data_IF_599171477279
#
_entry.id   IF_599171477279
#
_cell.length_a   1.000
_cell.length_b   1.000
_cell.length_c   1.000
_cell.angle_alpha   90.00
_cell.angle_beta   90.00
_cell.angle_gamma   90.00
#
_symmetry.space_group_name_H-M   'P 1'
#
loop_
_entity.id
_entity.type
_entity.pdbx_description
1 polymer ?
#
# COMPACT_ATOMS: atom_id res chain seq x y z
N UNK A 1 -3.26 7.47 5.55
CA UNK A 1 -1.65 8.24 6.25
C UNK A 1 -0.86 7.79 5.29
N UNK A 2 -0.52 6.66 4.95
CA UNK A 2 0.74 6.30 4.41
C UNK A 2 0.73 6.72 3.22
N UNK A 3 -0.68 6.85 2.40
CA UNK A 3 -0.65 7.74 0.92
C UNK A 3 0.02 9.17 1.17
N UNK A 4 -0.84 9.56 2.13
CA UNK A 4 -0.20 11.26 2.41
C UNK A 4 1.43 11.50 2.51
N UNK A 5 1.75 10.46 3.14
CA UNK A 5 3.43 10.40 3.63
C UNK A 5 4.22 10.34 2.07
N UNK A 6 3.83 8.88 1.31
CA UNK A 6 3.57 8.93 -0.16
C UNK A 6 3.67 10.28 -0.93
N UNK A 7 2.80 10.38 -1.05
CA UNK A 7 3.08 12.20 -1.89
C UNK A 7 3.92 13.29 -1.18
N UNK A 8 4.04 13.42 0.08
CA UNK A 8 4.55 14.25 0.34
C UNK A 8 6.10 14.22 0.53
N UNK A 9 6.53 13.12 1.02
CA UNK A 9 7.97 12.94 1.52
C UNK A 9 8.51 12.27 0.01
N UNK A 10 7.73 11.45 -0.74
CA UNK A 10 8.37 11.08 -2.05
C UNK A 10 7.94 11.48 -3.25
N UNK A 11 7.28 12.12 -3.52
CA UNK A 11 6.71 12.99 -4.58
C UNK A 11 6.10 11.55 -5.68
N UNK A 12 5.68 10.35 -5.13
CA UNK A 12 5.48 9.29 -5.39
C UNK A 12 3.84 9.63 -6.01
N UNK A 13 3.51 10.01 -7.24
CA UNK A 13 2.11 10.17 -8.00
C UNK A 13 1.66 8.96 -9.00
N UNK A 14 1.09 7.85 -8.27
CA UNK A 14 0.83 6.68 -8.81
C UNK A 14 -0.56 7.08 -10.08
N UNK A 15 -0.51 6.28 -11.04
CA UNK A 15 -1.17 6.70 -11.99
C UNK A 15 -1.96 5.27 -11.93
N UNK A 16 -2.62 4.33 -11.17
CA UNK A 16 -3.17 3.66 -10.43
C UNK A 16 -3.34 2.98 -9.35
N UNK A 17 -4.08 2.96 -8.67
CA UNK A 17 -4.00 2.40 -7.11
C UNK A 17 -5.18 1.03 -7.28
N UNK A 18 -4.32 0.13 -6.69
CA UNK A 18 -5.37 -0.94 -6.74
C UNK A 18 -5.34 -1.25 -5.25
N UNK A 19 -6.76 -1.13 -4.41
CA UNK A 19 -7.11 -1.54 -2.99
C UNK A 19 -7.35 -3.24 -3.01
N UNK A 20 -6.50 -3.91 -2.20
CA UNK A 20 -7.34 -5.31 -1.87
C UNK A 20 -7.69 -5.16 -0.52
N UNK A 21 -8.65 -5.28 -0.31
CA UNK A 21 -9.64 -5.88 0.93
C UNK A 21 -10.09 -6.92 1.39
N UNK A 22 -10.02 -7.60 2.42
CA UNK A 22 -10.74 -8.54 2.55
C UNK A 22 -12.45 -8.20 2.88
N UNK A 23 -13.35 -9.38 2.58
CA UNK A 23 -15.28 -8.97 2.79
C UNK A 23 -15.56 -8.58 3.85
N UNK A 24 -15.11 -8.85 5.27
CA UNK A 24 -15.25 -8.20 6.57
C UNK A 24 -15.32 -6.62 6.96
N UNK A 25 -13.85 -5.88 5.77
CA UNK A 25 -14.03 -4.65 6.01
C UNK A 25 -14.47 -4.32 4.57
N UNK A 26 -15.07 -4.84 3.75
CA UNK A 26 -15.64 -4.22 1.99
C UNK A 26 -16.94 -3.14 2.57
N UNK A 27 -17.21 -2.91 3.44
CA UNK A 27 -17.78 -1.96 3.80
C UNK A 27 -17.40 -0.19 3.66
N UNK A 28 -16.57 -0.34 4.13
CA UNK A 28 -15.55 1.04 3.79
C UNK A 28 -15.02 1.17 2.81
N UNK A 29 -14.56 0.49 1.53
CA UNK A 29 -14.24 0.41 0.63
C UNK A 29 -14.14 1.56 0.00
N UNK A 30 -15.48 2.13 -0.24
CA UNK A 30 -15.96 3.17 -0.72
C UNK A 30 -15.40 4.60 -0.46
N UNK A 31 -15.47 4.79 0.78
CA UNK A 31 -14.57 5.58 1.59
C UNK A 31 -13.43 6.14 1.67
N UNK A 32 -12.85 4.85 1.27
CA UNK A 32 -11.40 5.03 1.01
C UNK A 32 -11.08 5.29 0.02
N UNK A 33 -11.65 4.55 -1.09
CA UNK A 33 -11.50 5.24 -2.44
C UNK A 33 -12.03 6.77 -2.72
N UNK A 34 -12.57 6.92 -2.17
CA UNK A 34 -13.13 8.91 -2.06
C UNK A 34 -12.04 9.51 -1.67
N UNK A 35 -11.37 9.15 -0.48
CA UNK A 35 -10.41 9.77 0.63
C UNK A 35 -9.44 9.77 -0.51
N UNK A 36 -8.63 8.64 -0.73
CA UNK A 36 -7.23 8.48 -2.06
C UNK A 36 -7.77 9.78 -3.34
N UNK A 37 -8.88 9.59 -3.38
CA UNK A 37 -8.99 10.19 -4.97
C UNK A 37 -8.90 12.52 -4.37
N UNK A 38 -9.54 12.88 -3.39
CA UNK A 38 -9.66 13.79 -2.58
C UNK A 38 -8.40 14.01 -2.62
N UNK A 39 -7.75 13.13 -1.93
CA UNK A 39 -6.01 13.43 -1.40
C UNK A 39 -5.38 13.71 -2.82
N UNK A 40 -5.71 13.06 -3.82
CA UNK A 40 -4.84 13.25 -4.62
C UNK A 40 -4.91 14.22 -5.98
N UNK A 41 -6.51 14.71 -5.63
CA UNK A 41 -6.93 15.89 -6.44
C UNK A 41 -6.11 17.13 -5.57
N UNK A 42 -5.88 16.95 -4.52
CA UNK A 42 -5.21 18.24 -3.60
C UNK A 42 -3.89 18.33 -4.01
N UNK A 43 -3.02 16.97 -4.34
CA UNK A 43 -1.65 16.96 -5.34
C UNK A 43 -1.67 17.44 -6.53
N UNK A 44 -2.99 17.54 -7.17
CA UNK A 44 -3.22 18.02 -8.27
C UNK A 44 -3.03 17.10 -9.46
N UNK A 45 -2.93 15.85 -9.19
CA UNK A 45 -3.22 14.57 -10.14
C UNK A 45 -4.81 13.72 -10.31
N UNK A 46 -5.28 12.20 -10.79
CA UNK A 46 -6.12 11.87 -10.67
C UNK A 46 -5.83 10.25 -11.02
N UNK A 47 -5.47 9.70 -10.28
CA UNK A 47 -5.07 8.25 -10.34
C UNK A 47 -6.54 7.37 -10.95
N UNK A 48 -6.10 6.67 -11.34
CA UNK A 48 -7.40 5.34 -11.44
C UNK A 48 -7.22 4.34 -10.49
N UNK A 49 -8.75 4.45 -9.58
CA UNK A 49 -8.71 3.82 -8.34
C UNK A 49 -9.57 2.52 -8.62
N UNK A 50 -9.28 1.19 -8.17
CA UNK A 50 -9.95 -0.04 -8.52
C UNK A 50 -9.65 -0.42 -6.88
N UNK A 51 -10.62 -1.96 -6.73
CA UNK A 51 -10.55 -2.73 -6.06
C UNK A 51 -10.43 -3.95 -5.96
N UNK A 52 -10.33 -4.64 -5.16
CA UNK A 52 -10.29 -5.99 -5.17
C UNK A 52 -10.86 -6.72 -3.56
N UNK A 53 -11.54 -7.63 -3.70
CA UNK A 53 -12.69 -7.56 -2.54
C UNK A 53 -12.13 -9.51 -2.20
N UNK A 54 -11.26 -9.83 -1.20
CA UNK A 54 -10.88 -10.95 -1.27
C UNK A 54 -11.75 -11.85 -0.08
N UNK A 55 -11.81 -13.23 0.09
CA UNK A 55 -12.33 -14.27 1.57
C UNK A 55 -11.35 -13.57 2.68
N UNK A 56 -11.95 -13.48 3.66
CA UNK A 56 -11.58 -13.50 4.34
C UNK A 56 -10.71 -14.19 5.26
N UNK A 57 -9.29 -14.03 5.05
CA UNK A 57 -7.86 -14.89 5.59
C UNK A 57 -7.65 -15.95 4.47
N UNK A 58 -7.74 -15.78 3.32
CA UNK A 58 -7.71 -16.61 2.23
C UNK A 58 -6.33 -15.72 1.64
N UNK A 59 -5.10 -16.27 2.60
CA UNK A 59 -4.09 -16.35 1.94
C UNK A 59 -3.48 -16.59 0.33
N UNK A 60 -4.40 -17.66 0.20
CA UNK A 60 -3.33 -18.51 -1.43
C UNK A 60 -3.96 -17.51 -2.42
N UNK A 61 -5.50 -17.22 -2.35
CA UNK A 61 -6.19 -16.44 -3.33
C UNK A 61 -5.24 -14.88 -3.38
N UNK A 62 -5.37 -14.94 -2.02
CA UNK A 62 -4.73 -13.21 -2.60
C UNK A 62 -3.23 -13.39 -2.97
N UNK A 63 -2.47 -14.16 -2.49
CA UNK A 63 -0.93 -14.15 -3.46
C UNK A 63 -1.42 -14.17 -4.71
N UNK A 64 -2.00 -15.35 -5.04
CA UNK A 64 -2.27 -15.71 -6.10
C UNK A 64 -2.62 -14.44 -7.03
N UNK A 65 -3.59 -13.44 -6.87
CA UNK A 65 -4.58 -12.45 -7.15
C UNK A 65 -3.21 -11.03 -7.50
N UNK A 66 -2.44 -10.86 -6.37
CA UNK A 66 -1.61 -10.48 -6.36
C UNK A 66 -0.27 -10.42 -7.27
N UNK A 67 0.06 -11.66 -7.53
CA UNK A 67 1.22 -12.45 -8.24
C UNK A 67 0.58 -11.77 -9.71
N UNK A 68 -0.60 -12.49 -10.37
CA UNK A 68 -1.07 -11.98 -11.46
C UNK A 68 -1.31 -10.65 -12.04
N UNK A 69 -1.58 -9.72 -10.77
CA UNK A 69 -1.62 -8.23 -11.01
C UNK A 69 0.02 -7.35 -11.61
N UNK A 70 0.82 -7.77 -10.37
CA UNK A 70 2.22 -7.63 -10.46
C UNK A 70 2.81 -7.74 -11.85
N UNK A 71 2.76 -9.20 -12.40
CA UNK A 71 3.00 -9.57 -13.57
C UNK A 71 2.54 -9.00 -15.09
N UNK A 72 1.48 -8.44 -14.75
CA UNK A 72 0.64 -8.24 -15.85
C UNK A 72 1.09 -6.37 -15.76
N UNK A 73 1.18 -5.89 -14.57
CA UNK A 73 1.68 -4.09 -14.33
C UNK A 73 3.14 -4.30 -14.90
N UNK A 74 3.75 -5.10 -14.50
CA UNK A 74 5.08 -5.06 -15.41
C UNK A 74 5.62 -5.67 -16.81
N UNK A 75 4.72 -6.16 -17.25
CA UNK A 75 4.56 -6.23 -18.52
C UNK A 75 3.84 -4.81 -18.90
N UNK A 76 3.46 -4.16 -18.75
CA UNK A 76 3.27 -2.73 -19.05
C UNK A 76 3.98 -2.07 -18.65
N UNK A 77 5.38 -2.17 -18.01
CA UNK A 77 6.04 -1.68 -17.28
C UNK A 77 6.10 -0.53 -16.53
N UNK A 78 4.77 -0.61 -15.70
CA UNK A 78 4.85 0.22 -14.51
C UNK A 78 5.79 0.11 -13.75
N UNK A 79 5.69 1.03 -12.42
CA UNK A 79 6.56 1.01 -11.31
C UNK A 79 5.82 0.61 -10.55
N UNK A 80 6.00 -0.58 -9.26
CA UNK A 80 5.03 -0.42 -8.39
C UNK A 80 5.62 -0.51 -7.50
N UNK A 81 4.65 0.12 -6.65
CA UNK A 81 4.49 -0.26 -5.03
C UNK A 81 3.63 -0.84 -4.37
N UNK A 82 3.94 -1.22 -3.28
CA UNK A 82 3.18 -1.82 -2.03
C UNK A 82 2.93 -1.16 -0.86
N UNK A 83 1.72 -0.76 -0.57
CA UNK A 83 1.74 0.27 0.90
C UNK A 83 0.75 -1.81 2.34
N UNK A 84 1.83 -1.43 2.97
CA UNK A 84 1.38 -3.16 3.73
C UNK A 84 1.11 -2.28 5.22
N UNK A 85 0.79 -1.09 5.36
CA UNK A 85 0.61 -0.16 6.75
C UNK A 85 -0.73 -0.60 7.28
N UNK A 86 -1.90 -0.59 6.60
CA UNK A 86 -3.25 -0.84 6.85
C UNK A 86 -3.60 -2.55 6.91
N UNK A 87 -2.65 -3.31 6.25
CA UNK A 87 -3.62 -4.73 5.79
C UNK A 87 -3.39 -5.88 7.29
N UNK A 88 -4.35 -6.72 7.57
CA UNK A 88 -4.40 -7.67 8.91
C UNK A 88 -3.02 -8.94 8.04
N UNK A 89 -2.71 -9.59 9.35
CA UNK A 89 -1.22 -10.15 9.00
C UNK A 89 -1.29 -10.95 7.60
N UNK A 90 -2.52 -12.03 7.48
CA UNK A 90 -2.29 -12.89 6.30
C UNK A 90 -2.70 -12.01 5.18
N UNK A 91 -3.30 -10.65 4.75
CA UNK A 91 -2.93 -10.22 3.53
C UNK A 91 -1.79 -9.42 3.48
N UNK A 92 -0.88 -8.76 4.67
CA UNK A 92 0.12 -8.15 4.56
C UNK A 92 1.27 -8.90 4.30
N UNK A 93 1.17 -10.33 4.76
CA UNK A 93 1.75 -11.55 4.51
C UNK A 93 1.96 -11.81 2.42
N UNK A 94 0.64 -12.16 2.32
CA UNK A 94 0.18 -12.45 1.17
C UNK A 94 0.71 -11.84 -0.11
N UNK A 95 0.89 -10.22 0.51
CA UNK A 95 1.32 -9.55 -0.46
C UNK A 95 3.05 -9.15 -0.32
N UNK A 96 3.77 -9.66 0.75
CA UNK A 96 5.22 -10.07 0.58
C UNK A 96 5.79 -10.86 0.02
N UNK A 97 5.08 -11.77 -0.12
CA UNK A 97 5.57 -12.67 -1.15
C UNK A 97 5.66 -12.82 -2.66
N UNK A 98 4.91 -12.19 -3.22
CA UNK A 98 5.04 -11.59 -4.87
C UNK A 98 6.39 -10.45 -4.73
N UNK A 99 6.46 -9.51 -3.64
CA UNK A 99 7.05 -8.40 -3.66
C UNK A 99 8.26 -8.94 -3.68
N UNK A 100 9.08 -9.80 -2.88
CA UNK A 100 10.12 -10.51 -2.58
C UNK A 100 10.47 -11.30 -4.39
N UNK A 101 9.83 -11.99 -4.33
CA UNK A 101 9.82 -12.53 -5.73
C UNK A 101 9.86 -11.81 -6.86
N UNK A 102 8.96 -11.22 -7.49
CA UNK A 102 8.97 -10.42 -8.09
C UNK A 102 10.16 -9.00 -8.94
N UNK A 103 10.44 -8.52 -7.19
CA UNK A 103 11.26 -7.71 -6.81
C UNK A 103 10.53 -5.90 -7.41
N UNK A 104 9.52 -5.71 -6.85
CA UNK A 104 8.78 -4.55 -6.76
C UNK A 104 9.87 -3.47 -6.13
N UNK A 105 9.67 -2.15 -6.82
CA UNK A 105 10.11 -0.75 -6.55
C UNK A 105 10.17 -0.56 -5.09
N UNK A 106 9.08 -0.68 -4.52
CA UNK A 106 8.67 -0.20 -3.16
C UNK A 106 8.08 -0.90 -2.15
N UNK A 107 7.78 -0.75 -1.03
CA UNK A 107 7.28 -1.96 0.27
C UNK A 107 7.07 -0.83 0.77
N UNK A 108 6.37 0.05 1.41
CA UNK A 108 6.54 1.11 2.02
C UNK A 108 5.29 0.98 3.51
N UNK A 109 5.53 0.83 4.33
CA UNK A 109 5.09 1.20 5.48
C UNK A 109 5.59 2.00 6.45
N UNK A 110 4.55 2.41 7.27
CA UNK A 110 4.31 3.78 7.89
C UNK A 110 4.54 3.32 10.00
N UNK A 111 5.89 3.75 10.03
CA UNK A 111 5.65 3.21 11.76
C UNK A 111 5.25 4.54 12.36
N UNK A 112 5.00 4.72 13.35
CA UNK A 112 4.46 5.47 14.49
C UNK A 112 5.85 5.44 15.44
N UNK A 113 6.42 6.46 15.48
CA UNK A 113 7.94 6.39 16.54
C UNK A 113 7.43 6.77 17.78
N UNK A 114 6.38 7.45 18.08
CA UNK A 114 5.64 7.45 19.83
C UNK A 114 4.32 6.78 19.95
N UNK A 115 3.80 5.94 20.20
CA UNK A 115 2.14 5.86 20.76
C UNK A 115 1.63 6.99 21.46
N UNK A 116 0.87 7.34 20.71
CA UNK A 116 -0.02 8.50 21.11
C UNK A 116 -1.39 8.39 21.43
N UNK A 117 -2.33 8.83 22.53
CA UNK A 117 -3.36 8.34 22.90
C UNK A 117 -4.63 9.09 22.13
N UNK A 118 -4.20 8.91 20.55
CA UNK A 118 -5.19 9.66 19.54
C UNK A 118 -5.47 8.86 18.22
N UNK A 119 -6.31 9.24 18.15
CA UNK A 119 -6.34 8.18 16.51
C UNK A 119 -5.27 8.54 15.22
N UNK A 120 -4.98 7.16 14.55
CA UNK A 120 -3.98 7.22 14.15
C UNK A 120 -3.91 8.68 13.08
N UNK A 121 -4.77 8.89 12.01
CA UNK A 121 -5.09 9.88 11.31
C UNK A 121 -4.62 11.22 11.93
N UNK A 122 -4.76 11.62 12.93
CA UNK A 122 -4.28 12.56 13.84
C UNK A 122 -3.34 12.47 14.46
N UNK A 123 -2.15 11.55 14.25
CA UNK A 123 -0.74 12.23 14.97
C UNK A 123 -0.04 12.89 13.44
N UNK A 124 0.44 13.64 13.73
CA UNK A 124 1.14 14.72 13.05
C UNK A 124 2.59 13.49 12.15
N UNK A 125 2.11 13.97 11.08
CA UNK A 125 3.43 13.15 10.14
C UNK A 125 4.95 13.26 10.58
N UNK A 126 5.30 14.21 11.47
CA UNK A 126 6.37 14.44 11.91
C UNK A 126 6.54 13.38 13.19
N UNK A 127 5.83 12.94 13.52
CA UNK A 127 5.60 11.53 14.59
C UNK A 127 5.74 10.43 13.78
N UNK A 128 6.00 10.10 12.46
CA UNK A 128 5.72 8.82 11.88
C UNK A 128 7.04 8.68 11.25
N UNK A 129 7.43 7.86 10.74
CA UNK A 129 8.51 7.48 10.13
C UNK A 129 8.26 6.38 8.56
N UNK A 130 7.94 7.12 7.13
CA UNK A 130 7.57 6.47 6.47
C UNK A 130 9.17 5.48 5.69
N UNK A 131 8.65 4.08 5.98
CA UNK A 131 10.00 2.82 5.81
C UNK A 131 9.92 2.58 4.35
N UNK A 132 10.67 2.26 3.62
CA UNK A 132 11.04 1.65 2.16
C UNK A 132 11.42 0.32 2.14
N UNK A 133 10.92 -1.05 2.86
CA UNK A 133 11.84 -2.49 3.26
C UNK A 133 12.05 -2.61 1.97
N UNK A 134 11.98 -2.32 0.58
CA UNK A 134 12.48 -2.65 -0.81
C UNK A 134 14.35 -2.05 -0.49
N UNK A 135 14.43 -0.90 -0.17
CA UNK A 135 15.81 0.15 0.41
C UNK A 135 16.16 -0.53 1.43
N UNK A 136 15.54 -0.82 2.32
CA UNK A 136 16.48 -1.20 3.53
C UNK A 136 17.03 -3.18 3.23
N UNK A 137 16.27 -3.33 2.21
CA UNK A 137 16.78 -4.84 1.84
C UNK A 137 18.08 -5.33 1.51
N UNK A 138 18.18 -4.14 0.58
CA UNK A 138 19.33 -4.02 0.09
C UNK A 138 20.34 -3.44 0.84
N UNK A 139 20.30 -2.64 1.51
CA UNK A 139 21.39 -2.30 3.15
C UNK A 139 21.84 -3.42 3.81
N UNK A 140 21.37 -5.11 3.40
CA UNK A 140 21.43 -6.37 4.19
C UNK A 140 22.40 -6.36 3.71
N UNK A 141 23.80 -7.04 4.40
CA UNK A 141 25.21 -7.79 3.93
C UNK A 141 24.97 -8.60 3.79
N UNK A 142 25.58 -9.60 2.72
CA UNK A 142 25.29 -10.94 2.89
C UNK A 142 26.28 -11.70 3.53
#
# INVERSE_FOLDING_TARGET
>A
NTYYAVLSLKSYYPDLIQIFAEESYSKGIDNVAEGLKVLSEEFGFNPRIEYTILGDNDFVTAAEKMIELIKRLKEQEFRIAIDITPGRKPLVSAALIPAMKLRLDHVFYLAVKELLPMPYMMIPLAQQQLRDFMEEAMKVKK
#
